data_IF_856464892206
#
_entry.id   IF_856464892206
#
_cell.length_a   1.000
_cell.length_b   1.000
_cell.length_c   1.000
_cell.angle_alpha   90.00
_cell.angle_beta   90.00
_cell.angle_gamma   90.00
#
_symmetry.space_group_name_H-M   'P 1'
#
loop_
_entity.id
_entity.type
_entity.pdbx_description
1 polymer ?
#
# COMPACT_ATOMS: atom_id res chain seq x y z
N UNK A 1 -3.20 17.34 -4.81
CA UNK A 1 -2.77 16.75 -3.40
C UNK A 1 -3.72 15.88 -3.09
N UNK A 2 -2.83 14.56 -3.36
CA UNK A 2 -3.74 13.17 -3.14
C UNK A 2 -4.15 12.76 -1.73
N UNK A 3 -5.16 12.19 -1.31
CA UNK A 3 -5.66 11.67 -0.04
C UNK A 3 -5.18 11.33 0.77
N UNK A 4 -4.96 11.24 1.79
CA UNK A 4 -3.71 10.45 2.75
C UNK A 4 -4.60 8.71 3.01
N UNK A 5 -3.86 7.78 2.70
CA UNK A 5 -4.65 6.14 2.90
C UNK A 5 -5.56 5.92 1.64
N UNK A 6 -5.75 6.74 0.68
CA UNK A 6 -6.45 6.51 -0.43
C UNK A 6 -5.82 5.53 -1.39
N UNK A 7 -6.89 4.72 -2.31
CA UNK A 7 -6.17 3.95 -3.54
C UNK A 7 -5.25 4.83 -4.27
N UNK A 8 -5.46 5.83 -5.01
CA UNK A 8 -3.93 6.37 -5.71
C UNK A 8 -3.18 6.88 -4.94
N UNK A 9 -3.26 7.29 -3.77
CA UNK A 9 -2.08 7.29 -2.90
C UNK A 9 -1.07 6.06 -2.60
N UNK A 10 -1.82 5.15 -2.19
CA UNK A 10 -0.91 3.49 -1.93
C UNK A 10 0.11 3.25 -3.35
N UNK A 11 -1.41 3.69 -4.85
CA UNK A 11 -0.72 3.37 -6.43
C UNK A 11 0.56 4.05 -6.47
N UNK A 12 0.86 5.11 -6.03
CA UNK A 12 1.76 6.35 -6.17
C UNK A 12 3.00 5.87 -5.13
N UNK A 13 2.37 5.49 -3.72
CA UNK A 13 3.82 4.79 -3.11
C UNK A 13 4.53 3.41 -3.76
N UNK A 14 3.30 2.49 -3.53
CA UNK A 14 3.75 0.97 -4.83
C UNK A 14 5.09 1.56 -5.81
N UNK A 15 4.37 2.46 -6.63
CA UNK A 15 5.60 2.70 -7.56
C UNK A 15 6.65 3.21 -7.69
N UNK A 16 6.69 3.84 -6.72
CA UNK A 16 7.87 4.60 -6.11
C UNK A 16 8.63 3.40 -5.08
N UNK A 17 8.24 2.87 -4.45
CA UNK A 17 8.94 1.67 -3.57
C UNK A 17 9.18 0.60 -4.50
N UNK A 18 8.84 0.15 -5.77
CA UNK A 18 9.36 -0.51 -6.68
C UNK A 18 10.53 0.20 -7.89
N UNK A 19 10.49 1.72 -7.84
CA UNK A 19 11.43 2.10 -8.77
C UNK A 19 12.94 2.60 -7.15
N UNK A 20 12.63 2.19 -6.65
CA UNK A 20 13.33 2.48 -4.97
C UNK A 20 14.35 1.33 -4.73
N UNK A 21 13.87 -0.25 -5.57
CA UNK A 21 14.27 -1.28 -5.19
C UNK A 21 14.61 -2.04 -5.94
N UNK A 22 15.51 -1.77 -7.50
CA UNK A 22 15.29 -2.17 -8.17
C UNK A 22 16.04 -3.82 -8.50
N UNK A 23 16.77 -3.97 -7.09
CA UNK A 23 17.17 -5.41 -7.01
C UNK A 23 16.66 -5.91 -6.40
N UNK A 24 15.18 -6.25 -6.00
CA UNK A 24 13.91 -6.94 -5.96
C UNK A 24 12.92 -6.90 -6.97
N UNK A 25 12.56 -8.53 -7.14
CA UNK A 25 11.76 -8.80 -7.71
C UNK A 25 10.25 -7.39 -7.63
N UNK A 26 9.90 -7.58 -8.11
CA UNK A 26 8.33 -6.15 -8.51
C UNK A 26 7.64 -6.81 -7.52
N UNK A 27 6.88 -8.54 -7.41
CA UNK A 27 5.99 -8.77 -6.31
C UNK A 27 6.49 -8.47 -5.46
N UNK A 28 7.91 -8.71 -5.40
CA UNK A 28 8.66 -9.34 -3.64
C UNK A 28 8.82 -7.67 -3.40
N UNK A 29 8.77 -6.51 -4.01
CA UNK A 29 9.08 -5.02 -3.27
C UNK A 29 7.27 -4.94 -2.91
N UNK A 30 6.48 -4.96 -4.02
CA UNK A 30 4.89 -4.80 -3.63
C UNK A 30 4.68 -5.71 -2.28
N UNK A 31 4.87 -6.87 -1.83
CA UNK A 31 4.44 -7.50 -0.93
C UNK A 31 5.22 -6.64 0.64
N UNK A 32 6.59 -6.33 0.35
CA UNK A 32 7.26 -6.07 1.32
C UNK A 32 7.05 -4.42 1.97
N UNK A 33 6.69 -4.06 1.31
CA UNK A 33 5.57 -2.63 1.33
C UNK A 33 4.45 -3.02 2.37
N UNK A 34 3.37 -3.87 1.32
CA UNK A 34 2.46 -3.98 1.83
C UNK A 34 2.08 -4.98 3.20
N UNK A 35 3.03 -5.70 3.53
CA UNK A 35 3.54 -5.88 4.85
C UNK A 35 3.56 -4.96 6.09
N UNK A 36 4.73 -4.56 5.76
CA UNK A 36 5.41 -2.81 6.38
C UNK A 36 3.97 -2.34 6.42
N UNK A 37 3.04 -1.58 5.82
CA UNK A 37 2.10 -1.03 5.72
C UNK A 37 0.90 -1.27 6.93
N UNK A 38 0.64 -2.05 6.47
CA UNK A 38 -0.56 -3.28 7.33
C UNK A 38 -0.16 -3.26 8.76
N UNK A 39 1.31 -3.40 8.79
CA UNK A 39 2.21 -3.44 10.32
C UNK A 39 2.09 -2.58 11.12
N UNK A 40 2.03 -1.44 10.57
CA UNK A 40 1.72 0.20 10.49
C UNK A 40 0.86 0.24 11.03
N UNK A 41 -0.63 0.26 10.21
CA UNK A 41 -1.66 0.30 10.53
C UNK A 41 -2.42 -0.35 11.57
N UNK A 42 -2.33 -1.65 11.69
CA UNK A 42 -2.31 -2.23 12.88
C UNK A 42 -2.07 -1.94 14.11
N UNK A 43 -0.91 -1.39 14.18
CA UNK A 43 -0.14 -1.47 15.48
C UNK A 43 -0.89 0.29 15.88
N UNK A 44 -1.55 1.21 14.87
CA UNK A 44 -1.51 2.53 15.16
C UNK A 44 -3.22 2.39 16.11
N UNK A 45 -2.62 2.11 17.45
CA UNK A 45 -3.43 2.27 18.79
C UNK A 45 -4.70 3.90 18.61
N UNK A 46 -4.55 4.47 18.13
CA UNK A 46 -5.08 5.56 18.02
C UNK A 46 -6.05 5.78 17.66
N UNK A 47 -6.25 5.23 16.47
CA UNK A 47 -7.35 5.06 14.86
C UNK A 47 -8.71 4.09 15.02
N UNK A 48 -9.63 4.01 14.89
CA UNK A 48 -10.48 3.15 15.53
C UNK A 48 -10.50 2.22 14.01
N UNK A 49 -10.88 0.64 14.65
CA UNK A 49 -10.61 -0.40 13.99
C UNK A 49 -11.35 -0.36 12.34
N UNK A 50 -12.72 0.45 12.17
CA UNK A 50 -13.05 0.80 11.28
C UNK A 50 -12.53 1.37 9.85
N UNK A 51 -11.55 2.60 10.75
CA UNK A 51 -11.12 3.19 9.77
C UNK A 51 -9.51 2.91 9.51
N UNK A 52 -9.12 1.67 10.28
CA UNK A 52 -7.69 0.80 9.91
C UNK A 52 -8.15 0.01 8.70
N UNK A 53 -9.44 -1.05 8.67
CA UNK A 53 -9.63 -1.57 7.81
C UNK A 53 -10.31 -1.50 6.57
N UNK A 54 -10.70 0.08 6.53
CA UNK A 54 -10.98 0.77 5.04
C UNK A 54 -9.57 1.08 4.47
N UNK A 55 -8.84 1.26 5.17
CA UNK A 55 -7.40 1.83 4.94
C UNK A 55 -6.75 0.53 4.12
N UNK A 56 -6.77 -0.50 5.22
CA UNK A 56 -5.97 -2.03 4.65
C UNK A 56 -7.16 -2.06 3.25
N UNK A 57 -8.32 -2.38 3.12
CA UNK A 57 -9.09 -2.58 1.78
C UNK A 57 -8.61 -1.71 0.50
N UNK A 58 -8.35 -0.10 0.75
CA UNK A 58 -7.61 0.69 0.15
C UNK A 58 -6.36 0.38 -0.55
N UNK A 59 -5.71 -0.50 0.46
CA UNK A 59 -4.19 -0.63 0.21
C UNK A 59 -4.13 -2.18 -0.77
N UNK A 60 -5.11 -3.07 -0.38
CA UNK A 60 -5.55 -4.05 -1.58
C UNK A 60 -5.54 -3.96 -2.55
N UNK A 61 -6.39 -3.34 -2.66
CA UNK A 61 -7.14 -2.51 -3.93
C UNK A 61 -6.01 -2.25 -4.92
N UNK A 62 -5.18 -1.20 -4.65
CA UNK A 62 -4.16 -0.39 -5.12
C UNK A 62 -2.86 -1.55 -5.25
N UNK A 63 -3.02 -2.46 -4.49
CA UNK A 63 -1.53 -3.62 -4.84
C UNK A 63 -2.46 -4.73 -5.75
N UNK A 64 -3.67 -4.76 -5.83
CA UNK A 64 -4.43 -5.73 -7.02
C UNK A 64 -4.47 -4.76 -8.52
N UNK A 65 -4.32 -3.52 -8.22
CA UNK A 65 -4.37 -2.32 -9.40
C UNK A 65 -2.88 -2.97 -10.09
N UNK A 66 -1.93 -2.21 -9.25
CA UNK A 66 -0.30 -2.28 -9.23
C UNK A 66 0.20 -3.65 -10.19
N UNK A 67 -0.20 -4.33 -9.91
CA UNK A 67 0.06 -6.20 -10.16
C UNK A 67 -0.13 -6.55 -11.48
N UNK A 68 -2.24 -6.03 -12.02
CA UNK A 68 -2.70 -5.88 -13.04
C UNK A 68 -2.11 -5.09 -14.22
N UNK A 69 -1.37 -3.90 -13.69
CA UNK A 69 -0.75 -2.56 -14.78
C UNK A 69 -2.32 -2.17 -15.13
N UNK A 70 -3.21 -1.77 -14.21
CA UNK A 70 -4.15 -1.30 -14.17
C UNK A 70 -4.08 0.62 -13.65
N UNK A 71 -2.89 0.96 -13.26
CA UNK A 71 -2.26 1.58 -12.28
C UNK A 71 -1.40 2.72 -12.72
#
# INVERSE_FOLDING_TARGET
MTELFSVPYFIENFKTHIEMNPNEDKIHAMNSYYRSVVSTLVQDQLTKNAVVLKRIQHLDEAYNKVKRGEA
#
